data_IF_022653771912
#
_entry.id   IF_022653771912
#
_cell.length_a   1.000
_cell.length_b   1.000
_cell.length_c   1.000
_cell.angle_alpha   90.00
_cell.angle_beta   90.00
_cell.angle_gamma   90.00
#
_symmetry.space_group_name_H-M   'P 1'
#
loop_
_entity.id
_entity.type
_entity.pdbx_description
1 polymer ?
#
# COMPACT_ATOMS: atom_id res chain seq x y z
N UNK A 1 16.83 24.41 -15.04
CA UNK A 1 17.39 25.42 -13.86
C UNK A 1 16.47 24.35 -12.78
N UNK A 2 17.08 22.96 -12.23
CA UNK A 2 16.55 22.84 -11.12
C UNK A 2 16.30 24.04 -9.62
N UNK A 3 15.32 24.49 -9.00
CA UNK A 3 15.19 25.71 -8.27
C UNK A 3 16.07 25.11 -7.05
N UNK A 4 16.63 25.26 -5.98
CA UNK A 4 17.15 24.32 -4.72
C UNK A 4 16.07 24.50 -3.80
N UNK A 5 16.11 23.38 -3.27
CA UNK A 5 14.83 22.84 -2.03
C UNK A 5 14.88 24.28 -0.97
N UNK A 6 14.19 25.01 -0.85
CA UNK A 6 13.88 25.67 0.32
C UNK A 6 13.58 24.84 1.42
N UNK A 7 14.45 25.42 2.18
CA UNK A 7 14.89 24.98 3.41
C UNK A 7 13.15 25.18 4.12
N UNK A 8 12.23 24.11 4.40
CA UNK A 8 11.16 24.20 5.42
C UNK A 8 10.97 25.02 6.65
N UNK A 9 10.06 26.22 6.35
CA UNK A 9 10.09 26.99 7.63
C UNK A 9 9.82 25.97 9.07
N UNK A 10 10.38 26.83 10.48
CA UNK A 10 10.09 26.04 11.16
C UNK A 10 8.58 25.66 11.35
N UNK A 11 8.43 24.42 11.81
CA UNK A 11 6.88 24.49 12.13
C UNK A 11 6.10 25.45 13.56
N UNK A 12 7.05 25.88 14.25
CA UNK A 12 7.10 26.59 15.63
C UNK A 12 6.93 27.84 15.12
N UNK A 13 6.80 28.50 13.89
CA UNK A 13 7.18 29.90 13.65
C UNK A 13 6.17 29.92 12.16
N UNK A 14 5.48 28.93 11.98
CA UNK A 14 4.32 28.91 11.33
C UNK A 14 2.95 29.32 11.18
N UNK A 15 2.51 30.48 10.18
CA UNK A 15 1.03 31.23 10.42
C UNK A 15 0.19 30.46 9.87
N UNK A 16 -0.70 30.48 10.56
CA UNK A 16 -2.04 29.86 9.82
C UNK A 16 -2.46 30.25 8.28
N UNK A 17 -1.84 31.30 7.54
CA UNK A 17 -2.32 31.43 5.84
C UNK A 17 -1.08 30.74 5.33
N UNK A 18 0.58 30.83 5.96
CA UNK A 18 1.58 30.07 5.25
C UNK A 18 1.49 28.44 5.48
N UNK A 19 0.43 28.21 6.44
CA UNK A 19 0.65 26.73 6.62
C UNK A 19 -0.72 25.83 5.36
N UNK A 20 -1.84 26.81 4.92
CA UNK A 20 -2.40 26.68 3.79
C UNK A 20 -2.02 26.10 3.00
N UNK A 21 -0.76 27.84 2.19
CA UNK A 21 -0.09 27.74 1.13
C UNK A 21 0.78 26.18 1.02
N UNK A 22 1.50 25.64 2.16
CA UNK A 22 2.40 24.88 2.33
C UNK A 22 1.66 23.32 1.82
N UNK A 23 0.68 23.59 2.64
CA UNK A 23 -0.27 22.19 2.67
C UNK A 23 -0.91 21.88 1.01
N UNK A 24 -1.11 23.05 0.56
CA UNK A 24 -1.85 22.72 -0.91
C UNK A 24 -0.34 22.29 -1.86
N UNK A 25 0.67 22.76 -1.54
CA UNK A 25 1.71 22.43 -2.34
C UNK A 25 2.31 21.28 -1.94
N UNK A 26 1.90 20.59 -0.69
CA UNK A 26 2.74 19.41 -0.25
C UNK A 26 1.46 18.14 -0.70
N UNK A 27 0.23 18.56 -0.72
CA UNK A 27 -0.70 17.79 -1.69
C UNK A 27 -0.65 17.69 -2.71
N UNK A 28 -0.21 18.89 -3.74
CA UNK A 28 0.00 18.35 -5.29
C UNK A 28 1.53 17.35 -5.40
N UNK A 29 2.29 18.18 -4.57
CA UNK A 29 3.78 17.40 -4.55
C UNK A 29 3.34 15.74 -4.48
N UNK A 30 2.55 15.35 -3.30
CA UNK A 30 2.72 14.05 -2.59
C UNK A 30 1.21 13.27 -3.91
N UNK A 31 0.60 13.86 -4.44
CA UNK A 31 -0.41 13.72 -5.17
C UNK A 31 0.56 12.98 -6.93
N UNK A 32 0.89 13.98 -7.11
CA UNK A 32 2.34 13.67 -8.52
C UNK A 32 2.97 12.39 -7.86
N UNK A 33 3.63 12.08 -7.17
CA UNK A 33 4.48 10.94 -6.44
C UNK A 33 3.47 9.62 -6.08
N UNK A 34 2.35 10.16 -5.61
CA UNK A 34 1.80 8.78 -5.32
C UNK A 34 1.16 8.22 -7.17
N UNK A 35 0.89 8.76 -8.07
CA UNK A 35 0.58 8.73 -9.19
C UNK A 35 1.53 7.76 -10.24
N UNK A 36 2.60 8.35 -9.59
CA UNK A 36 3.87 7.44 -10.27
C UNK A 36 4.18 6.12 -9.34
N UNK A 37 4.29 6.16 -8.15
CA UNK A 37 4.34 5.14 -7.37
C UNK A 37 3.58 4.13 -7.25
N UNK A 38 2.07 4.88 -7.64
CA UNK A 38 0.78 3.22 -7.37
C UNK A 38 0.23 3.05 -8.85
N UNK A 39 0.09 3.77 -9.85
CA UNK A 39 -0.42 3.73 -10.81
C UNK A 39 0.81 3.47 -12.18
N UNK A 40 2.28 4.52 -12.15
CA UNK A 40 3.34 4.07 -13.24
C UNK A 40 4.29 3.08 -13.40
N UNK A 41 4.21 2.51 -12.01
CA UNK A 41 5.34 1.73 -11.48
C UNK A 41 6.72 2.34 -11.28
N UNK A 42 6.70 4.06 -11.87
CA UNK A 42 8.29 4.03 -11.25
C UNK A 42 8.26 5.82 -10.46
N UNK A 43 8.26 5.60 -9.28
CA UNK A 43 8.95 6.44 -8.39
C UNK A 43 9.99 7.32 -8.90
N UNK A 44 9.95 8.69 -8.57
CA UNK A 44 10.84 9.42 -8.76
C UNK A 44 11.79 10.17 -7.43
N UNK A 45 11.62 9.59 -6.08
CA UNK A 45 11.95 9.76 -5.07
C UNK A 45 11.83 9.12 -4.70
N UNK A 46 12.54 8.40 -3.41
CA UNK A 46 12.75 7.66 -2.21
C UNK A 46 11.35 7.09 -1.18
N UNK A 47 11.15 6.55 -0.44
CA UNK A 47 10.30 6.23 0.45
C UNK A 47 10.27 7.10 1.46
N UNK A 48 11.32 6.91 2.15
CA UNK A 48 12.01 8.30 3.11
C UNK A 48 11.63 9.53 2.56
N UNK A 49 11.74 9.90 1.34
CA UNK A 49 10.94 11.43 0.82
C UNK A 49 9.82 11.45 1.15
N UNK A 50 9.54 10.52 0.81
CA UNK A 50 7.67 10.67 0.72
C UNK A 50 7.31 10.37 1.95
N UNK A 51 8.08 9.81 3.03
CA UNK A 51 7.40 9.66 4.53
C UNK A 51 7.85 11.52 4.97
N UNK A 52 8.79 11.92 4.47
CA UNK A 52 9.15 13.07 5.46
C UNK A 52 8.57 14.21 4.55
N UNK A 53 7.53 13.75 3.60
CA UNK A 53 6.60 15.07 3.03
C UNK A 53 5.02 14.66 3.86
N UNK A 54 5.07 13.40 4.07
CA UNK A 54 3.73 13.09 4.56
C UNK A 54 3.95 13.74 6.35
N UNK A 55 4.88 13.30 6.91
CA UNK A 55 5.67 14.20 8.40
C UNK A 55 4.71 15.48 8.25
N UNK A 56 6.08 15.77 7.41
CA UNK A 56 5.09 17.17 7.09
C UNK A 56 4.23 18.18 7.49
N UNK A 57 3.40 17.55 6.88
CA UNK A 57 1.94 17.51 6.36
C UNK A 57 0.91 17.28 7.94
N UNK A 58 1.23 16.07 8.30
CA UNK A 58 0.79 15.88 9.42
C UNK A 58 0.78 16.51 11.03
N UNK A 59 2.28 17.59 10.53
CA UNK A 59 2.57 18.29 11.67
C UNK A 59 2.05 19.17 11.62
N UNK A 60 1.49 19.43 10.58
CA UNK A 60 1.13 21.16 10.02
C UNK A 60 -0.04 20.93 10.49
N UNK A 61 -0.98 19.43 10.37
CA UNK A 61 -2.39 19.11 10.64
C UNK A 61 -2.72 18.88 12.09
N UNK A 62 -1.55 18.96 12.90
CA UNK A 62 -1.48 18.59 14.31
C UNK A 62 -1.40 20.27 14.94
N UNK A 63 -0.79 21.14 13.99
CA UNK A 63 -0.50 22.51 14.62
C UNK A 63 -1.95 23.50 14.30
N UNK A 64 -2.33 23.23 13.29
CA UNK A 64 -3.68 23.62 12.90
C UNK A 64 -4.78 22.74 12.28
N UNK A 65 -5.57 22.22 12.99
CA UNK A 65 -6.69 21.22 13.17
C UNK A 65 -7.62 21.79 12.28
N UNK A 66 -8.40 22.80 12.04
CA UNK A 66 -9.38 23.37 11.45
C UNK A 66 -8.92 23.55 9.86
N UNK A 67 -7.46 23.00 9.76
CA UNK A 67 -7.23 22.81 7.97
C UNK A 67 -7.38 21.85 7.38
N UNK A 68 -7.55 21.07 8.25
CA UNK A 68 -7.76 19.39 8.08
C UNK A 68 -8.55 19.10 7.13
N UNK A 69 -8.79 19.32 5.80
CA UNK A 69 -9.51 18.81 4.51
C UNK A 69 -9.79 17.48 4.55
N UNK A 70 -11.04 16.95 4.08
CA UNK A 70 -11.15 15.49 3.87
C UNK A 70 -10.89 14.57 2.87
N UNK A 71 -10.23 15.48 1.77
CA UNK A 71 -9.44 15.47 0.70
C UNK A 71 -7.55 15.06 1.31
N UNK A 72 -7.13 15.70 1.90
CA UNK A 72 -6.09 15.74 2.60
C UNK A 72 -5.40 14.22 2.53
N UNK A 73 -3.84 14.01 1.83
CA UNK A 73 -3.46 12.97 1.92
C UNK A 73 -3.23 12.26 2.61
N UNK A 74 -3.29 12.60 4.06
CA UNK A 74 -3.66 12.21 5.21
C UNK A 74 -4.56 11.86 5.52
N UNK A 75 -5.66 11.71 4.68
CA UNK A 75 -7.07 10.70 4.99
C UNK A 75 -7.53 10.41 3.95
N UNK A 76 -6.15 9.95 2.93
CA UNK A 76 -6.51 9.29 2.10
C UNK A 76 -5.23 7.99 1.70
N UNK A 77 -6.04 7.09 0.97
CA UNK A 77 -5.25 5.75 0.72
C UNK A 77 -4.97 5.36 -0.92
N UNK A 78 -3.83 5.09 -1.28
CA UNK A 78 -3.06 4.93 -2.08
C UNK A 78 -3.47 5.60 -3.40
N UNK A 79 -4.14 5.31 -4.09
CA UNK A 79 -4.10 6.32 -5.61
C UNK A 79 -5.19 5.12 -6.85
N UNK A 80 -6.15 5.73 -7.21
CA UNK A 80 -7.19 5.38 -8.54
C UNK A 80 -6.56 4.41 -9.57
N UNK A 81 -7.26 3.38 -9.66
CA UNK A 81 -6.84 2.27 -10.72
C UNK A 81 -6.85 2.92 -11.89
N UNK A 82 -5.37 2.72 -12.61
CA UNK A 82 -4.72 2.92 -13.84
C UNK A 82 -6.27 2.43 -14.80
N UNK A 83 -5.96 2.92 -16.45
CA UNK A 83 -6.14 2.80 -17.97
C UNK A 83 -6.01 1.55 -17.97
N UNK A 84 -6.74 0.10 -18.15
CA UNK A 84 -6.53 -0.79 -18.53
C UNK A 84 -7.25 -2.00 -18.17
N UNK A 85 -7.45 -1.94 -16.78
CA UNK A 85 -7.96 -3.23 -16.00
C UNK A 85 -9.38 -2.57 -15.50
N UNK A 86 -10.36 -3.83 -15.47
CA UNK A 86 -11.59 -3.48 -14.92
C UNK A 86 -11.36 -3.18 -12.98
N UNK A 87 -12.57 -2.26 -12.95
CA UNK A 87 -12.73 -1.69 -11.33
C UNK A 87 -13.20 -2.96 -10.15
N UNK A 88 -12.58 -3.08 -9.62
CA UNK A 88 -13.35 -4.02 -8.61
C UNK A 88 -13.50 -3.18 -6.99
N UNK A 89 -14.97 -3.29 -6.75
CA UNK A 89 -15.08 -2.38 -5.60
C UNK A 89 -14.68 -3.59 -4.45
N UNK A 90 -14.04 -3.04 -3.48
CA UNK A 90 -13.93 -4.19 -1.91
C UNK A 90 -15.26 -3.94 -1.15
N UNK A 91 -15.23 -5.18 -1.18
CA UNK A 91 -16.79 -5.68 0.42
C UNK A 91 -16.23 -4.52 1.72
N UNK A 92 -14.83 -4.33 2.27
CA UNK A 92 -14.73 -4.17 3.19
C UNK A 92 -13.47 -3.15 2.86
N UNK A 93 -13.74 -1.67 3.04
CA UNK A 93 -12.17 -1.16 2.77
C UNK A 93 -11.33 -1.78 3.12
N UNK A 94 -9.89 -1.93 2.29
CA UNK A 94 -8.64 -2.03 2.59
C UNK A 94 -7.46 -0.56 2.86
N UNK A 95 -7.46 -0.51 4.14
CA UNK A 95 -6.88 0.69 4.90
C UNK A 95 -5.20 0.25 4.86
N UNK A 96 -4.82 1.75 5.51
CA UNK A 96 -3.37 2.28 5.77
C UNK A 96 -3.13 2.14 7.15
N UNK A 97 -2.35 1.47 7.60
CA UNK A 97 -1.21 1.36 8.67
C UNK A 97 -0.47 2.81 8.86
N UNK A 98 -0.82 3.42 10.17
CA UNK A 98 -0.15 4.44 11.22
C UNK A 98 1.24 4.13 10.82
N UNK A 99 2.41 4.70 11.00
CA UNK A 99 3.59 4.33 10.99
C UNK A 99 4.27 4.66 12.48
N UNK A 100 5.43 4.12 13.09
CA UNK A 100 5.88 4.67 14.30
C UNK A 100 7.56 4.17 13.77
N UNK A 101 8.47 5.42 13.84
CA UNK A 101 9.39 5.08 13.79
C UNK A 101 10.79 5.49 14.90
N UNK A 102 10.47 5.33 16.29
CA UNK A 102 10.69 5.50 17.29
C UNK A 102 10.20 4.48 18.22
N UNK A 103 10.92 4.02 19.01
CA UNK A 103 10.45 2.76 20.45
C UNK A 103 9.58 3.70 21.10
N UNK A 104 9.64 5.34 21.42
CA UNK A 104 8.64 6.15 22.18
C UNK A 104 7.21 6.21 21.67
N UNK A 105 7.30 6.54 19.60
CA UNK A 105 6.19 6.33 19.18
C UNK A 105 5.31 4.75 19.11
N UNK A 106 5.78 3.32 19.53
CA UNK A 106 5.68 2.45 19.91
C UNK A 106 4.92 2.23 20.92
N UNK A 107 5.66 2.94 22.09
CA UNK A 107 4.97 2.84 23.81
C UNK A 107 4.11 3.96 23.54
N UNK A 108 3.94 4.73 23.01
CA UNK A 108 2.72 5.93 22.78
C UNK A 108 1.32 5.12 22.34
N UNK A 109 2.48 4.43 21.33
CA UNK A 109 0.79 3.64 20.61
C UNK A 109 -0.19 2.18 21.45
N UNK A 110 1.09 1.70 22.08
CA UNK A 110 0.30 0.77 23.26
C UNK A 110 -0.40 1.65 24.39
N UNK A 111 0.25 2.71 24.74
CA UNK A 111 -0.10 3.33 25.79
C UNK A 111 -1.77 3.96 25.39
N UNK A 112 -1.98 4.15 24.00
CA UNK A 112 -3.31 4.47 23.48
C UNK A 112 -4.03 3.49 23.58
N UNK A 113 -3.70 2.53 23.61
CA UNK A 113 -4.55 1.25 23.36
C UNK A 113 -5.20 0.78 24.88
N UNK A 114 -4.36 0.84 25.62
CA UNK A 114 -4.82 0.55 26.93
C UNK A 114 -5.33 1.29 27.65
N UNK A 115 -5.37 2.72 27.59
CA UNK A 115 -6.83 3.75 28.02
C UNK A 115 -7.87 3.72 27.17
N UNK A 116 -7.44 3.33 25.96
CA UNK A 116 -8.86 3.06 24.81
C UNK A 116 -9.96 2.40 25.47
N UNK A 117 -9.06 0.97 25.42
CA UNK A 117 -9.65 -0.12 26.10
C UNK A 117 -9.84 -0.16 27.13
N UNK A 118 -9.05 0.14 28.35
CA UNK A 118 -9.33 0.59 30.09
C UNK A 118 -8.82 -0.58 30.37
N UNK A 119 -7.62 -1.23 29.85
CA UNK A 119 -6.79 -1.93 30.67
C UNK A 119 -6.05 -1.74 31.34
N UNK A 120 -5.73 -2.43 32.10
CA UNK A 120 -4.68 -2.73 33.56
C UNK A 120 -3.19 -3.21 33.13
N UNK A 121 -3.26 -4.41 31.96
CA UNK A 121 -1.88 -4.50 31.75
C UNK A 121 -1.65 -4.18 29.95
N UNK A 122 -0.55 -4.59 29.70
CA UNK A 122 -0.30 -4.56 28.11
C UNK A 122 -1.49 -5.78 27.23
N UNK A 123 -1.75 -5.35 26.36
CA UNK A 123 -2.43 -6.66 25.56
C UNK A 123 -1.60 -7.18 24.88
N UNK A 124 -1.79 -8.60 24.92
CA UNK A 124 -0.97 -9.31 24.11
C UNK A 124 -0.98 -8.74 22.33
N UNK A 125 0.05 -8.94 21.73
CA UNK A 125 0.51 -7.89 20.79
C UNK A 125 1.01 -9.38 19.60
N UNK A 126 0.97 -9.08 18.47
CA UNK A 126 1.09 -10.58 17.42
C UNK A 126 2.21 -8.87 16.75
N UNK A 127 3.88 -9.29 16.47
CA UNK A 127 4.38 -8.54 15.07
C UNK A 127 4.65 -9.46 14.23
N UNK A 128 4.49 -8.57 13.09
CA UNK A 128 4.86 -9.90 11.97
C UNK A 128 5.82 -8.52 11.01
N UNK A 129 6.42 -9.36 10.06
CA UNK A 129 7.73 -8.59 9.20
C UNK A 129 6.55 -7.91 7.88
N UNK A 130 6.55 -6.59 7.86
CA UNK A 130 6.29 -5.59 7.01
C UNK A 130 6.78 -6.33 5.78
N UNK A 131 5.70 -6.76 4.76
CA UNK A 131 5.96 -7.14 3.39
C UNK A 131 6.25 -5.78 3.26
N UNK A 132 7.25 -5.57 1.96
CA UNK A 132 7.27 -4.63 0.63
C UNK A 132 6.84 -5.17 -0.46
N UNK A 133 5.59 -5.15 -0.59
CA UNK A 133 5.46 -5.29 -1.76
C UNK A 133 3.87 -4.63 -2.42
N UNK A 134 3.35 -5.53 -3.01
CA UNK A 134 1.72 -4.78 -3.78
C UNK A 134 0.71 -5.54 -3.09
N UNK A 135 -0.22 -4.47 -1.86
CA UNK A 135 -1.49 -5.03 -1.17
C UNK A 135 -2.37 -5.77 -2.29
N UNK A 136 -2.89 -6.98 -2.00
CA UNK A 136 -3.97 -7.87 -3.07
C UNK A 136 -4.68 -8.12 -1.98
N UNK A 137 -6.20 -8.10 -2.63
CA UNK A 137 -7.82 -9.13 -1.86
C UNK A 137 -7.81 -10.23 -2.82
N UNK A 138 -8.00 -11.01 -2.35
CA UNK A 138 -8.08 -12.53 -2.67
C UNK A 138 -9.78 -12.89 -2.23
N UNK A 139 -10.75 -13.10 -3.29
CA UNK A 139 -12.61 -13.53 -2.78
C UNK A 139 -12.56 -14.99 -3.58
N UNK A 140 -12.77 -15.23 -2.45
CA UNK A 140 -13.26 -16.87 -3.03
C UNK A 140 -14.83 -16.93 -2.71
N UNK A 141 -15.49 -17.64 -2.99
CA UNK A 141 -16.56 -17.56 -3.08
C UNK A 141 -16.96 -19.56 -2.84
N UNK A 142 -17.55 -20.15 -1.88
CA UNK A 142 -17.67 -21.66 -2.20
C UNK A 142 -16.27 -22.36 -2.23
N UNK A 143 -15.15 -21.45 -1.50
CA UNK A 143 -13.55 -22.25 -1.84
C UNK A 143 -13.09 -21.72 -3.18
N UNK A 144 -13.91 -21.58 -4.02
CA UNK A 144 -13.09 -21.53 -5.15
C UNK A 144 -12.96 -19.32 -5.45
N UNK A 145 -11.29 -19.43 -6.06
CA UNK A 145 -10.73 -18.18 -6.18
C UNK A 145 -12.36 -17.25 -7.30
N UNK A 146 -13.00 -16.84 -7.04
CA UNK A 146 -13.45 -15.41 -7.92
C UNK A 146 -13.26 -14.39 -8.79
N UNK A 147 -12.83 -13.76 -7.99
CA UNK A 147 -11.82 -12.45 -8.25
C UNK A 147 -10.59 -12.09 -7.30
N UNK A 148 -9.91 -11.73 -7.64
CA UNK A 148 -8.47 -11.08 -7.37
C UNK A 148 -8.34 -9.13 -7.83
N UNK A 149 -8.38 -8.69 -6.60
CA UNK A 149 -8.22 -6.92 -6.69
C UNK A 149 -6.94 -6.06 -5.87
N UNK A 150 -6.24 -5.61 -6.80
CA UNK A 150 -5.26 -4.65 -5.97
C UNK A 150 -5.85 -4.07 -5.26
N UNK A 151 -4.74 -3.20 -3.90
CA UNK A 151 -5.47 -2.54 -2.59
C UNK A 151 -5.98 -0.69 -3.82
N UNK A 152 -5.23 -0.58 -4.93
CA UNK A 152 -5.57 0.97 -5.32
C UNK A 152 -6.14 2.10 -4.40
N UNK A 153 -6.95 2.60 -3.98
CA UNK A 153 -7.71 3.28 -3.63
C UNK A 153 -8.31 3.40 -2.10
N UNK A 154 -8.09 2.12 -1.92
CA UNK A 154 -8.60 1.18 -0.56
C UNK A 154 -10.09 0.76 -0.74
N UNK A 155 -10.68 1.56 -1.96
CA UNK A 155 -12.04 1.21 -1.86
C UNK A 155 -12.42 0.25 -3.23
N UNK A 156 -11.68 0.80 -3.99
CA UNK A 156 -11.72 0.22 -5.81
C UNK A 156 -10.46 0.32 -6.33
N UNK A 157 -10.42 -1.18 -6.45
CA UNK A 157 -8.99 -2.05 -6.61
C UNK A 157 -9.44 -2.16 -8.18
N UNK A 158 -8.07 -2.41 -9.14
CA UNK A 158 -7.80 -3.07 -10.22
C UNK A 158 -8.05 -4.77 -10.22
N UNK A 159 -9.07 -4.97 -10.95
CA UNK A 159 -9.10 -6.59 -11.32
C UNK A 159 -7.72 -7.43 -11.67
N UNK A 160 -7.13 -8.04 -11.15
CA UNK A 160 -6.06 -8.72 -11.49
C UNK A 160 -6.13 -10.20 -11.64
N UNK A 161 -7.10 -10.26 -11.55
CA UNK A 161 -7.76 -11.84 -11.39
C UNK A 161 -6.90 -13.13 -12.24
N UNK A 162 -6.79 -12.93 -13.59
CA UNK A 162 -6.19 -13.72 -14.29
C UNK A 162 -4.58 -13.74 -14.26
N UNK A 163 -4.15 -12.84 -13.88
CA UNK A 163 -2.63 -12.10 -13.36
C UNK A 163 -2.06 -13.27 -12.47
N UNK A 164 -3.07 -12.88 -11.22
CA UNK A 164 -2.97 -13.65 -9.85
C UNK A 164 -3.07 -15.26 -9.92
N UNK A 165 -4.21 -15.75 -11.07
CA UNK A 165 -4.11 -17.41 -11.04
C UNK A 165 -2.90 -17.63 -11.69
N UNK A 166 -1.76 -17.26 -12.10
CA UNK A 166 -0.20 -17.69 -12.33
C UNK A 166 0.46 -17.83 -11.38
N UNK A 167 0.22 -17.09 -10.14
CA UNK A 167 1.20 -17.10 -8.97
C UNK A 167 1.00 -18.57 -8.25
N UNK A 168 1.99 -19.23 -8.38
CA UNK A 168 2.19 -20.57 -7.71
C UNK A 168 1.35 -20.73 -6.31
N UNK A 169 2.02 -19.54 -5.52
CA UNK A 169 1.98 -19.69 -3.80
C UNK A 169 -0.03 -19.75 -3.70
N UNK A 170 -0.90 -18.93 -5.27
CA UNK A 170 -1.93 -18.64 -4.53
C UNK A 170 -2.84 -19.68 -5.32
N UNK A 171 -3.63 -20.48 -4.12
CA UNK A 171 -4.29 -21.10 -4.82
C UNK A 171 -5.63 -21.07 -5.71
N UNK A 172 -5.94 -22.07 -6.44
CA UNK A 172 -7.32 -21.66 -7.08
C UNK A 172 -8.78 -22.29 -6.61
N UNK A 173 -8.29 -22.96 -5.20
CA UNK A 173 -9.53 -23.22 -4.43
C UNK A 173 -8.76 -23.63 -3.19
N UNK A 174 -9.28 -23.14 -2.26
CA UNK A 174 -9.04 -23.45 -0.66
C UNK A 174 -10.00 -24.97 -0.71
N UNK A 175 -8.64 -25.26 0.24
CA UNK A 175 -8.71 -26.71 1.14
C UNK A 175 -9.08 -26.32 2.93
N UNK A 176 -10.14 -27.04 3.44
CA UNK A 176 -11.04 -27.12 4.03
C UNK A 176 -12.31 -27.69 4.81
N UNK A 177 -12.54 -27.65 6.30
CA UNK A 177 -13.31 -28.39 6.54
C UNK A 177 -14.70 -27.42 6.67
N UNK A 178 -14.52 -26.33 7.13
CA UNK A 178 -15.27 -25.50 7.19
C UNK A 178 -14.59 -23.73 6.08
N UNK A 179 -14.91 -24.11 5.07
CA UNK A 179 -14.40 -22.79 4.23
C UNK A 179 -15.68 -22.27 4.65
N UNK A 180 -15.53 -20.99 4.66
CA UNK A 180 -16.49 -19.97 4.09
C UNK A 180 -17.36 -19.95 3.15
N UNK A 181 -18.45 -19.34 2.80
CA UNK A 181 -19.18 -19.40 1.64
C UNK A 181 -18.90 -18.08 0.97
N UNK A 182 -18.53 -17.22 1.72
CA UNK A 182 -17.63 -16.04 1.16
C UNK A 182 -16.41 -15.68 1.88
N UNK A 183 -15.28 -15.61 1.34
CA UNK A 183 -14.29 -15.58 1.78
C UNK A 183 -12.98 -14.17 1.19
N UNK A 184 -12.75 -13.18 1.82
CA UNK A 184 -11.81 -12.49 1.37
C UNK A 184 -10.78 -12.51 1.94
N UNK A 185 -9.97 -13.01 1.70
CA UNK A 185 -7.89 -13.11 1.69
C UNK A 185 -7.26 -11.39 1.35
N UNK A 186 -6.91 -11.15 2.41
CA UNK A 186 -5.60 -10.10 2.14
C UNK A 186 -4.25 -10.53 2.59
N UNK A 187 -3.43 -9.95 1.36
CA UNK A 187 -2.17 -10.65 1.56
C UNK A 187 -1.19 -9.38 0.76
N UNK A 188 -0.02 -9.86 1.14
CA UNK A 188 1.05 -8.63 0.05
C UNK A 188 1.60 -9.54 -1.08
N UNK A 189 1.70 -9.38 -2.60
CA UNK A 189 1.78 -10.02 -3.33
C UNK A 189 3.28 -9.02 -3.66
N UNK A 190 4.79 -10.07 -3.31
CA UNK A 190 6.13 -9.61 -3.57
C UNK A 190 6.83 -10.18 -4.38
N UNK A 191 8.18 -9.85 -4.39
CA UNK A 191 9.28 -10.61 -5.20
C UNK A 191 10.23 -10.47 -4.37
N UNK A 192 11.25 -11.89 -4.08
CA UNK A 192 12.37 -11.94 -3.57
C UNK A 192 13.42 -11.14 -3.70
N UNK A 193 14.32 -10.49 -2.87
CA UNK A 193 15.77 -10.00 -3.09
C UNK A 193 16.20 -10.49 -4.62
N UNK A 194 16.44 -11.66 -4.31
CA UNK A 194 17.70 -12.64 -5.28
C UNK A 194 16.57 -12.68 -6.75
N UNK A 195 15.43 -12.55 -6.58
CA UNK A 195 14.54 -12.40 -7.96
C UNK A 195 14.38 -11.57 -8.46
N UNK A 196 14.69 -10.38 -7.42
CA UNK A 196 14.34 -8.89 -8.47
C UNK A 196 15.75 -8.75 -9.18
N UNK A 197 16.62 -9.19 -8.33
CA UNK A 197 18.40 -8.65 -8.38
C UNK A 197 18.39 -9.32 -10.36
N UNK A 198 18.02 -10.96 -10.23
CA UNK A 198 18.13 -11.67 -11.23
C UNK A 198 17.07 -11.01 -12.69
N UNK A 199 15.98 -10.24 -12.43
CA UNK A 199 14.99 -9.80 -13.44
C UNK A 199 15.80 -8.49 -13.66
N UNK A 200 16.16 -7.69 -12.96
CA UNK A 200 16.61 -6.32 -12.90
C UNK A 200 18.29 -7.20 -14.36
N UNK A 201 19.09 -7.34 -14.01
CA UNK A 201 20.15 -7.78 -15.01
C UNK A 201 19.42 -8.58 -16.05
N UNK A 202 18.31 -8.97 -16.17
CA UNK A 202 17.50 -9.73 -17.74
C UNK A 202 17.45 -8.39 -18.46
N UNK A 203 16.82 -7.30 -17.60
CA UNK A 203 16.51 -6.02 -18.30
C UNK A 203 17.73 -5.11 -18.77
N UNK A 204 18.66 -5.37 -17.85
CA UNK A 204 19.25 -4.53 -18.53
C UNK A 204 20.22 -5.05 -19.84
N UNK A 205 20.67 -6.35 -19.68
CA UNK A 205 21.13 -6.94 -20.83
C UNK A 205 20.05 -7.10 -22.07
N UNK A 206 18.94 -6.68 -21.67
CA UNK A 206 17.60 -6.59 -22.85
C UNK A 206 17.87 -5.31 -23.52
N UNK A 207 18.43 -3.90 -22.62
CA UNK A 207 18.24 -2.39 -23.31
C UNK A 207 16.74 -1.89 -22.35
N UNK A 208 15.86 -2.97 -21.77
CA UNK A 208 14.52 -2.55 -21.21
C UNK A 208 15.16 -1.93 -20.14
N UNK A 209 13.77 -1.33 -19.47
CA UNK A 209 13.88 -0.22 -17.84
C UNK A 209 13.88 -1.29 -16.99
N UNK A 210 15.04 -0.89 -16.25
CA UNK A 210 15.38 -1.54 -14.65
C UNK A 210 14.29 -0.95 -13.53
N UNK A 211 13.77 -1.87 -12.85
CA UNK A 211 12.95 -1.80 -11.34
C UNK A 211 13.77 -1.21 -10.60
N UNK A 212 13.15 0.04 -9.87
CA UNK A 212 14.07 0.82 -8.56
C UNK A 212 13.74 -0.30 -7.47
N UNK A 213 12.69 -0.77 -6.75
CA UNK A 213 13.08 -1.35 -5.80
C UNK A 213 12.10 -3.23 -5.97
N UNK A 214 12.08 -3.80 -5.34
CA UNK A 214 11.30 -5.43 -5.41
C UNK A 214 10.02 -4.86 -5.02
N UNK A 215 9.06 -3.82 -4.68
CA UNK A 215 7.98 -3.60 -4.38
C UNK A 215 7.96 -3.33 -5.88
N UNK A 216 7.97 -2.10 -6.40
CA UNK A 216 7.74 -1.43 -7.93
C UNK A 216 7.88 -2.93 -9.19
N UNK A 217 8.94 -3.65 -8.84
CA UNK A 217 8.89 -4.88 -10.02
C UNK A 217 7.98 -6.19 -9.50
N UNK A 218 7.43 -5.53 -8.06
CA UNK A 218 6.52 -7.00 -8.11
C UNK A 218 5.31 -6.43 -8.61
N UNK A 219 4.87 -4.63 -8.24
CA UNK A 219 3.76 -4.61 -8.80
C UNK A 219 3.28 -4.25 -10.32
N UNK A 220 4.41 -3.61 -10.83
CA UNK A 220 4.72 -3.85 -12.17
C UNK A 220 4.75 -5.32 -13.07
N UNK A 221 5.23 -6.66 -12.21
CA UNK A 221 5.21 -7.59 -13.04
C UNK A 221 3.53 -8.13 -12.55
N UNK A 222 2.46 -7.94 -12.10
CA UNK A 222 1.49 -8.17 -11.62
C UNK A 222 0.60 -7.41 -12.62
N UNK A 223 0.82 -6.34 -12.73
CA UNK A 223 -0.51 -5.65 -13.42
C UNK A 223 0.34 -5.39 -15.37
N UNK A 224 0.55 -6.58 -15.68
CA UNK A 224 1.09 -6.89 -17.15
C UNK A 224 -0.51 -6.88 -17.82
N UNK A 225 -0.89 -6.76 -18.99
CA UNK A 225 -1.94 -6.60 -19.94
C UNK A 225 -1.77 -8.11 -20.33
N UNK A 226 -0.61 -8.60 -20.58
CA UNK A 226 -0.47 -10.01 -21.48
C UNK A 226 -0.23 -10.71 -20.16
N UNK A 227 -0.62 -12.18 -19.86
CA UNK A 227 -0.71 -12.64 -18.55
C UNK A 227 0.54 -13.58 -18.28
N UNK A 228 0.44 -14.11 -19.92
CA UNK A 228 1.99 -14.78 -19.62
C UNK A 228 3.30 -13.82 -19.28
N UNK A 229 2.84 -12.52 -19.29
CA UNK A 229 4.45 -12.10 -18.54
C UNK A 229 4.29 -12.01 -17.13
N UNK A 230 3.19 -11.86 -16.40
CA UNK A 230 2.98 -11.93 -15.22
C UNK A 230 3.33 -13.39 -14.63
N UNK A 231 2.71 -14.30 -16.02
CA UNK A 231 3.54 -15.87 -15.19
C UNK A 231 4.56 -16.40 -15.35
N UNK A 232 5.59 -15.34 -16.25
CA UNK A 232 6.99 -15.51 -16.11
C UNK A 232 8.01 -14.71 -15.16
N UNK A 233 6.88 -13.94 -14.08
CA UNK A 233 7.76 -13.54 -12.83
C UNK A 233 7.29 -14.37 -11.71
N UNK A 234 8.62 -14.33 -11.06
CA UNK A 234 8.64 -14.82 -9.72
C UNK A 234 8.07 -14.16 -8.66
N UNK A 235 6.31 -14.11 -8.69
CA UNK A 235 5.74 -13.25 -7.78
C UNK A 235 5.31 -14.38 -6.51
N UNK A 236 5.61 -13.85 -5.42
CA UNK A 236 4.78 -14.94 -4.35
C UNK A 236 3.94 -14.14 -3.88
N UNK A 237 3.39 -14.79 -2.79
CA UNK A 237 1.86 -14.07 -1.86
C UNK A 237 2.24 -14.51 -0.39
N UNK A 238 2.04 -13.58 0.59
CA UNK A 238 1.76 -13.81 1.68
C UNK A 238 0.57 -13.48 2.21
N UNK A 239 -0.12 -14.32 2.90
CA UNK A 239 -1.49 -13.45 3.52
C UNK A 239 -1.66 -13.34 5.21
N UNK A 240 -1.85 -12.36 5.51
CA UNK A 240 -1.70 -11.94 6.92
C UNK A 240 -3.20 -11.40 7.46
N UNK A 241 -3.96 -11.23 6.83
CA UNK A 241 -5.49 -10.26 6.93
C UNK A 241 -6.64 -10.99 5.94
N UNK A 242 -7.33 -10.74 6.56
CA UNK A 242 -8.90 -10.97 6.07
C UNK A 242 -10.04 -9.89 5.40
N UNK A 243 -10.76 -9.58 4.53
CA UNK A 243 -11.82 -8.84 4.26
C UNK A 243 -13.19 -9.12 4.60
N UNK A 244 -13.99 -9.60 3.91
CA UNK A 244 -15.83 -10.10 4.30
C UNK A 244 -15.52 -11.45 4.26
N UNK A 245 -15.93 -11.93 5.87
CA UNK A 245 -16.30 -13.08 5.67
C UNK A 245 -17.44 -13.42 5.98
N UNK A 246 -17.75 -14.47 5.49
CA UNK A 246 -19.52 -14.96 5.92
C UNK A 246 -19.47 -15.96 7.29
N UNK A 247 -18.45 -16.72 7.68
CA UNK A 247 -18.52 -17.11 8.42
C UNK A 247 -17.01 -17.14 8.99
N UNK A 248 -16.72 -16.92 10.51
CA UNK A 248 -15.25 -17.45 10.83
C UNK A 248 -14.48 -18.84 10.98
N UNK A 249 -13.34 -18.65 10.79
CA UNK A 249 -12.82 -20.01 11.19
C UNK A 249 -12.47 -20.12 12.50
#
# INVERSE_FOLDING_TARGET
MAKSPKTPTDISTLTKPKAKIELMRLSLEMEAHNKRYYQDDAPTISDADYDALRHRVEAIEAKFPDLVATDSPTQTVGAAPARGFSKIQHAVPMLSLGNAFSDEDVAEFVTRIQRFLKLDEIPALVAEPKIDGLSLSLRYENGELIHAATRGDGFTGEDVTANVRTIKDIPTTLKGKHVPAACELRGEVYMLKSDFLALNKKQEEAGDTVFANPRNSAAGSLRQKDVAITASRPLKFFAYAWGEMSDYP
#
